data_IF_762984070633
#
_entry.id   IF_762984070633
#
_cell.length_a   1.000
_cell.length_b   1.000
_cell.length_c   1.000
_cell.angle_alpha   90.00
_cell.angle_beta   90.00
_cell.angle_gamma   90.00
#
_symmetry.space_group_name_H-M   'P 1'
#
loop_
_entity.id
_entity.type
_entity.pdbx_description
1 polymer ?
#
# COMPACT_ATOMS: atom_id res chain seq x y z
N UNK A 1 -40.03 32.58 59.70
CA UNK A 1 -40.23 32.93 58.39
C UNK A 1 -38.80 32.94 57.80
N UNK A 2 -38.52 32.32 57.18
CA UNK A 2 -37.30 32.38 56.38
C UNK A 2 -37.35 33.90 55.47
N UNK A 3 -35.59 34.38 55.74
CA UNK A 3 -35.64 35.81 54.58
C UNK A 3 -35.89 35.74 53.26
N UNK A 4 -36.84 36.88 52.56
CA UNK A 4 -36.92 37.26 51.43
C UNK A 4 -36.43 36.54 50.42
N UNK A 5 -36.36 35.87 49.65
CA UNK A 5 -36.30 35.02 48.27
C UNK A 5 -34.94 35.50 47.51
N UNK A 6 -33.62 36.25 47.74
CA UNK A 6 -32.28 36.12 46.58
C UNK A 6 -32.54 35.27 45.64
N UNK A 7 -33.73 35.66 44.50
CA UNK A 7 -33.94 35.00 43.54
C UNK A 7 -32.64 34.83 42.71
N UNK A 8 -31.58 33.91 42.85
CA UNK A 8 -30.65 33.87 41.79
C UNK A 8 -30.93 33.51 40.53
N UNK A 9 -30.05 34.30 39.84
CA UNK A 9 -30.37 34.75 38.26
C UNK A 9 -30.46 33.33 37.53
N UNK A 10 -31.11 33.27 36.26
CA UNK A 10 -31.30 32.01 35.70
C UNK A 10 -30.19 31.70 35.13
N UNK A 11 -28.80 32.45 35.11
CA UNK A 11 -27.50 31.94 34.45
C UNK A 11 -26.35 31.33 35.80
N UNK A 12 -26.96 31.86 37.16
CA UNK A 12 -26.65 31.21 38.06
C UNK A 12 -26.84 29.25 38.74
N UNK A 13 -28.16 29.46 38.32
CA UNK A 13 -28.95 28.59 38.13
C UNK A 13 -28.66 27.16 37.33
N UNK A 14 -28.74 27.87 36.09
CA UNK A 14 -28.22 27.01 34.61
C UNK A 14 -26.62 26.48 35.52
N UNK A 15 -25.76 27.62 35.52
CA UNK A 15 -24.25 26.79 35.70
C UNK A 15 -24.48 26.12 36.86
N UNK A 16 -24.93 25.98 37.95
CA UNK A 16 -25.21 25.53 39.13
C UNK A 16 -25.38 24.05 38.96
N UNK A 17 -26.17 23.73 37.90
CA UNK A 17 -27.36 22.11 37.39
C UNK A 17 -26.47 21.96 36.55
N UNK A 18 -26.03 22.79 35.64
CA UNK A 18 -25.11 22.45 34.26
C UNK A 18 -23.79 20.86 34.78
N UNK A 19 -23.85 19.65 33.82
CA UNK A 19 -22.70 18.35 34.06
C UNK A 19 -21.57 19.08 33.29
N UNK A 20 -21.30 20.38 32.51
CA UNK A 20 -20.25 20.83 32.19
C UNK A 20 -19.56 21.43 33.37
N UNK A 21 -18.29 20.36 33.30
CA UNK A 21 -17.26 20.59 35.01
C UNK A 21 -16.61 22.39 34.16
N UNK A 22 -16.25 22.83 35.51
CA UNK A 22 -15.91 24.20 35.66
C UNK A 22 -16.33 25.69 35.82
N UNK A 23 -17.72 25.44 35.13
CA UNK A 23 -18.60 26.25 34.84
C UNK A 23 -19.74 27.12 36.29
N UNK A 24 -19.47 26.23 36.63
CA UNK A 24 -19.63 26.52 38.43
C UNK A 24 -18.96 27.52 39.52
N UNK A 25 -17.72 26.93 39.19
CA UNK A 25 -16.38 27.27 39.85
C UNK A 25 -16.27 29.02 38.87
N UNK A 26 -16.61 29.10 37.93
CA UNK A 26 -16.83 30.79 37.23
C UNK A 26 -18.00 31.62 38.52
N UNK A 27 -19.04 30.88 38.91
CA UNK A 27 -19.94 31.82 39.41
C UNK A 27 -19.36 31.49 41.16
N UNK A 28 -19.19 30.78 41.74
CA UNK A 28 -18.95 30.33 42.88
C UNK A 28 -17.64 31.85 43.15
N UNK A 29 -16.76 31.84 42.41
CA UNK A 29 -15.42 32.58 42.32
C UNK A 29 -15.76 33.85 43.14
N UNK A 30 -14.97 34.51 44.15
CA UNK A 30 -14.84 35.57 45.08
C UNK A 30 -14.35 36.77 45.00
N UNK A 31 -13.68 36.47 43.75
CA UNK A 31 -13.44 37.89 43.25
C UNK A 31 -13.26 37.96 41.70
N UNK A 32 -12.84 38.88 40.80
CA UNK A 32 -12.95 39.05 39.32
C UNK A 32 -11.47 38.25 38.80
N UNK A 33 -10.87 38.52 39.66
CA UNK A 33 -9.46 38.21 39.48
C UNK A 33 -9.54 36.30 39.26
N UNK A 34 -9.92 35.49 39.96
CA UNK A 34 -10.47 34.34 40.00
C UNK A 34 -10.96 33.50 39.33
N UNK A 35 -12.26 34.52 38.96
CA UNK A 35 -13.06 34.61 37.63
C UNK A 35 -12.64 34.43 36.64
N UNK A 36 -11.87 35.18 35.86
CA UNK A 36 -10.74 35.43 35.05
C UNK A 36 -9.64 34.70 34.91
N UNK A 37 -9.40 34.07 35.98
CA UNK A 37 -8.35 32.57 35.93
C UNK A 37 -9.07 31.27 35.57
N UNK A 38 -10.40 31.04 36.25
CA UNK A 38 -10.74 30.01 36.10
C UNK A 38 -11.66 30.14 34.58
N UNK A 39 -12.37 30.92 33.99
CA UNK A 39 -12.58 30.89 32.67
C UNK A 39 -11.13 30.75 31.91
N UNK A 40 -10.02 31.00 32.39
CA UNK A 40 -9.02 30.91 31.49
C UNK A 40 -8.28 29.64 31.29
N UNK A 41 -8.49 29.02 32.56
CA UNK A 41 -8.21 27.28 32.66
C UNK A 41 -9.27 26.26 31.70
N UNK A 42 -10.26 27.18 31.79
CA UNK A 42 -11.51 26.59 31.13
C UNK A 42 -11.22 26.58 29.31
N UNK A 43 -11.18 27.52 29.09
CA UNK A 43 -10.52 27.79 27.51
C UNK A 43 -9.53 26.77 27.16
N UNK A 44 -7.97 27.11 28.03
CA UNK A 44 -6.96 26.23 27.79
C UNK A 44 -7.60 24.96 27.99
N UNK A 45 -8.46 24.10 29.13
CA UNK A 45 -8.67 22.94 28.62
C UNK A 45 -9.84 22.39 27.30
N UNK A 46 -10.62 23.21 27.01
CA UNK A 46 -11.10 23.10 25.70
C UNK A 46 -10.66 23.23 24.50
N UNK A 47 -9.42 23.84 24.68
CA UNK A 47 -8.29 24.00 23.40
C UNK A 47 -7.35 23.13 23.06
N UNK A 48 -6.98 22.36 24.54
CA UNK A 48 -6.20 20.89 24.43
C UNK A 48 -6.99 19.71 24.29
N UNK A 49 -8.38 19.96 24.71
CA UNK A 49 -9.31 18.61 24.19
C UNK A 49 -9.46 18.86 22.78
N UNK A 50 -9.43 20.06 22.15
CA UNK A 50 -9.71 20.36 20.49
C UNK A 50 -8.90 19.85 20.18
N UNK A 51 -7.67 20.04 20.39
CA UNK A 51 -6.20 19.79 19.86
C UNK A 51 -5.98 18.76 19.69
N UNK A 52 -6.08 17.87 20.65
CA UNK A 52 -5.98 16.34 21.29
C UNK A 52 -7.36 15.47 20.30
N UNK A 53 -8.40 16.18 20.29
CA UNK A 53 -9.99 15.75 19.24
C UNK A 53 -9.05 15.36 18.06
N UNK A 54 -8.73 16.78 17.34
CA UNK A 54 -8.53 16.57 16.40
C UNK A 54 -7.44 16.00 15.46
N UNK A 55 -6.27 15.95 16.51
CA UNK A 55 -4.87 14.42 16.14
C UNK A 55 -5.35 13.19 16.25
N UNK A 56 -6.33 12.79 17.21
CA UNK A 56 -7.06 11.25 17.34
C UNK A 56 -8.00 11.46 16.12
N UNK A 57 -8.68 12.28 15.34
CA UNK A 57 -9.58 12.35 14.13
C UNK A 57 -8.44 12.23 13.05
N UNK A 58 -7.50 13.16 12.62
CA UNK A 58 -6.30 12.68 11.57
C UNK A 58 -5.95 11.25 11.69
N UNK A 59 -5.25 10.70 12.85
CA UNK A 59 -4.75 10.15 12.91
C UNK A 59 -5.52 8.63 13.11
N UNK A 60 -6.86 8.82 12.88
CA UNK A 60 -8.12 7.81 12.50
C UNK A 60 -7.87 7.25 11.55
N UNK A 61 -7.95 8.70 10.41
CA UNK A 61 -8.00 9.00 8.73
C UNK A 61 -7.01 8.84 8.52
N UNK A 62 -5.64 8.69 9.12
CA UNK A 62 -4.03 8.02 8.31
C UNK A 62 -4.19 6.37 7.87
N UNK A 63 -5.09 6.00 8.49
CA UNK A 63 -5.28 4.50 8.32
C UNK A 63 -3.84 3.20 8.37
N UNK A 64 -3.07 3.94 9.82
CA UNK A 64 -2.12 3.19 10.36
C UNK A 64 -2.20 1.74 10.69
N UNK A 65 -1.76 0.81 9.75
CA UNK A 65 -1.74 -0.18 10.47
C UNK A 65 -0.51 -1.14 11.28
N UNK A 66 -1.35 -1.27 12.52
CA UNK A 66 -0.15 -2.33 12.67
C UNK A 66 0.23 -3.77 12.65
N UNK A 67 1.32 -4.87 11.89
CA UNK A 67 1.51 -5.85 11.58
C UNK A 67 1.95 -6.47 12.71
N UNK A 68 1.55 -7.68 13.44
CA UNK A 68 2.04 -8.15 14.26
C UNK A 68 2.27 -10.04 13.88
N UNK A 69 3.51 -9.63 13.64
CA UNK A 69 3.98 -11.58 13.08
C UNK A 69 4.25 -12.32 14.01
N UNK A 70 3.76 -13.52 14.37
CA UNK A 70 4.00 -14.59 15.35
C UNK A 70 4.01 -15.79 14.45
N UNK A 71 5.27 -16.50 15.22
CA UNK A 71 5.47 -18.20 14.93
C UNK A 71 4.79 -18.98 15.57
N UNK A 72 3.94 -19.62 14.68
CA UNK A 72 3.16 -20.65 15.42
C UNK A 72 3.34 -21.90 14.82
N UNK A 73 4.31 -22.75 15.40
CA UNK A 73 4.67 -24.32 15.13
C UNK A 73 3.08 -25.13 15.17
N UNK A 74 2.49 -25.68 14.63
CA UNK A 74 1.35 -25.93 14.66
C UNK A 74 1.87 -27.39 14.19
N UNK A 75 1.91 -27.88 15.03
CA UNK A 75 2.43 -29.97 15.06
C UNK A 75 1.22 -30.70 14.57
N UNK A 76 1.29 -31.05 13.31
CA UNK A 76 0.58 -31.61 12.81
C UNK A 76 0.19 -31.46 11.11
N UNK A 77 -0.57 -30.34 10.53
CA UNK A 77 -1.45 -29.86 9.43
C UNK A 77 -0.73 -29.33 8.50
N UNK A 78 0.75 -28.67 8.64
CA UNK A 78 1.23 -28.07 7.02
C UNK A 78 0.64 -28.01 6.10
N UNK A 79 -0.10 -27.52 5.04
CA UNK A 79 -0.82 -28.16 4.02
C UNK A 79 0.65 -28.47 3.05
N UNK A 80 1.55 -29.22 2.40
CA UNK A 80 2.76 -29.75 1.65
C UNK A 80 2.66 -28.54 0.28
N UNK A 81 3.40 -27.24 0.16
CA UNK A 81 3.62 -26.46 -1.29
C UNK A 81 3.61 -27.07 -2.48
N UNK A 82 2.81 -26.33 -3.43
CA UNK A 82 3.05 -26.44 -4.85
C UNK A 82 4.15 -26.55 -5.42
N UNK A 83 5.09 -27.20 -5.98
CA UNK A 83 6.85 -27.62 -6.09
C UNK A 83 6.47 -27.51 -7.59
N UNK A 84 6.83 -26.60 -8.06
CA UNK A 84 7.20 -26.61 -10.13
C UNK A 84 8.67 -26.58 -9.86
N UNK A 85 8.68 -27.61 -10.84
CA UNK A 85 10.26 -27.82 -11.89
C UNK A 85 10.34 -27.36 -12.94
N UNK A 86 11.03 -26.82 -13.25
CA UNK A 86 11.43 -26.54 -14.52
C UNK A 86 12.54 -26.92 -15.41
N UNK A 87 12.47 -27.57 -16.34
CA UNK A 87 13.77 -27.92 -17.24
C UNK A 87 14.52 -26.28 -17.52
N UNK A 88 15.51 -26.45 -17.29
CA UNK A 88 16.78 -25.32 -17.37
C UNK A 88 17.08 -24.95 -19.09
N UNK A 89 16.88 -26.27 -19.56
CA UNK A 89 16.42 -26.02 -21.00
C UNK A 89 15.44 -25.50 -21.47
N UNK A 90 15.79 -24.47 -22.03
CA UNK A 90 14.36 -23.86 -23.00
C UNK A 90 13.82 -23.79 -23.72
N UNK A 91 14.75 -24.71 -24.84
CA UNK A 91 14.45 -25.33 -25.90
C UNK A 91 14.62 -26.88 -26.17
N UNK A 92 13.63 -27.94 -26.76
CA UNK A 92 14.30 -28.81 -27.34
C UNK A 92 14.83 -29.12 -28.94
N UNK A 93 15.64 -28.95 -29.12
CA UNK A 93 16.96 -29.10 -30.07
C UNK A 93 16.27 -29.69 -31.49
N UNK A 94 15.58 -31.14 -30.97
CA UNK A 94 15.21 -31.85 -31.44
C UNK A 94 13.91 -31.93 -32.15
N UNK A 95 13.47 -30.74 -31.45
CA UNK A 95 11.75 -30.00 -32.21
C UNK A 95 11.51 -29.03 -32.63
N UNK A 96 12.74 -28.35 -33.14
CA UNK A 96 12.91 -26.80 -33.51
C UNK A 96 12.98 -26.86 -34.84
N UNK A 97 11.52 -26.39 -36.05
CA UNK A 97 11.68 -26.44 -37.23
C UNK A 97 12.64 -25.41 -37.76
N UNK A 98 13.01 -25.86 -39.04
CA UNK A 98 14.02 -24.80 -39.87
C UNK A 98 13.65 -23.17 -39.39
N UNK A 99 12.57 -23.08 -39.56
CA UNK A 99 12.03 -21.50 -39.09
C UNK A 99 12.35 -21.40 -37.66
N UNK A 100 12.35 -22.19 -37.00
CA UNK A 100 12.62 -21.89 -35.24
C UNK A 100 14.03 -21.68 -35.26
N UNK A 101 15.70 -22.69 -36.07
CA UNK A 101 16.49 -22.22 -36.19
C UNK A 101 17.05 -20.81 -36.64
N UNK A 102 16.35 -20.36 -37.62
CA UNK A 102 16.21 -19.09 -38.44
C UNK A 102 15.79 -17.99 -37.10
N UNK A 103 14.55 -18.02 -36.77
CA UNK A 103 14.54 -16.73 -35.71
C UNK A 103 15.34 -17.08 -34.15
N UNK A 104 15.47 -18.29 -34.04
CA UNK A 104 16.55 -18.49 -32.58
C UNK A 104 17.92 -17.94 -33.02
N UNK A 105 18.74 -18.38 -33.92
CA UNK A 105 19.71 -18.09 -34.45
C UNK A 105 20.67 -16.85 -34.05
N UNK A 106 19.95 -16.01 -34.00
CA UNK A 106 20.94 -14.61 -33.39
C UNK A 106 20.56 -14.67 -32.20
N UNK A 107 19.51 -15.34 -31.34
CA UNK A 107 19.60 -15.75 -29.77
C UNK A 107 20.32 -16.90 -29.39
N UNK A 108 20.81 -17.56 -30.09
CA UNK A 108 21.70 -19.27 -29.93
C UNK A 108 23.19 -19.26 -30.02
N UNK A 109 23.12 -18.54 -31.51
CA UNK A 109 24.30 -18.14 -32.23
C UNK A 109 24.92 -16.89 -32.36
N UNK A 110 24.62 -15.55 -31.84
CA UNK A 110 24.72 -14.33 -31.68
C UNK A 110 25.17 -13.90 -33.38
N UNK A 111 24.36 -14.20 -33.95
CA UNK A 111 24.70 -14.39 -35.56
C UNK A 111 23.28 -14.54 -36.35
N UNK A 112 22.73 -13.75 -37.16
CA UNK A 112 21.40 -14.23 -38.13
C UNK A 112 22.12 -15.70 -38.73
N UNK A 113 21.29 -17.21 -39.11
CA UNK A 113 21.70 -18.25 -39.76
C UNK A 113 20.91 -17.94 -41.19
N UNK A 114 21.37 -18.61 -42.08
CA UNK A 114 20.58 -18.31 -43.78
C UNK A 114 19.78 -19.76 -43.25
N UNK A 115 19.02 -20.28 -44.40
CA UNK A 115 18.71 -21.58 -44.32
C UNK A 115 19.61 -22.61 -44.70
N UNK A 116 20.69 -22.24 -45.77
CA UNK A 116 21.74 -23.01 -46.10
C UNK A 116 22.63 -23.14 -44.77
N UNK A 117 22.67 -22.51 -44.18
CA UNK A 117 23.76 -22.78 -43.05
C UNK A 117 23.10 -23.52 -42.06
N UNK A 118 21.73 -23.45 -41.78
CA UNK A 118 20.77 -24.07 -40.74
C UNK A 118 21.00 -25.88 -41.29
N UNK A 119 21.09 -26.03 -42.88
CA UNK A 119 20.97 -27.34 -43.50
C UNK A 119 22.50 -28.25 -42.95
N UNK A 120 23.31 -27.27 -43.35
CA UNK A 120 24.91 -27.59 -43.03
C UNK A 120 25.30 -27.79 -41.86
N UNK A 121 24.41 -27.16 -41.22
CA UNK A 121 24.48 -27.47 -39.37
C UNK A 121 23.63 -28.75 -38.99
N UNK A 122 23.11 -30.17 -40.08
CA UNK A 122 23.28 -31.24 -39.73
C UNK A 122 21.56 -31.08 -39.44
N UNK A 123 20.84 -29.96 -39.17
CA UNK A 123 19.57 -29.56 -39.34
C UNK A 123 18.54 -30.46 -40.20
N UNK A 124 17.73 -31.84 -40.42
CA UNK A 124 16.98 -32.10 -41.72
C UNK A 124 15.83 -31.11 -42.33
N UNK A 125 15.75 -31.18 -43.72
CA UNK A 125 14.36 -30.05 -44.19
C UNK A 125 13.57 -30.60 -44.22
N UNK A 126 13.06 -29.23 -43.26
CA UNK A 126 11.34 -29.59 -43.31
C UNK A 126 10.36 -28.65 -44.18
N UNK A 127 9.40 -28.79 -43.96
CA UNK A 127 8.21 -28.13 -44.89
C UNK A 127 7.98 -26.69 -44.58
N UNK A 128 8.99 -26.12 -43.62
CA UNK A 128 9.05 -24.49 -43.49
C UNK A 128 10.29 -24.15 -44.04
N UNK A 129 11.50 -25.10 -44.78
CA UNK A 129 12.32 -24.52 -45.77
C UNK A 129 12.09 -23.55 -46.55
N UNK A 130 11.08 -24.02 -48.24
CA UNK A 130 10.39 -23.22 -48.82
C UNK A 130 9.37 -21.59 -47.66
N UNK A 131 9.35 -21.43 -47.16
CA UNK A 131 8.66 -20.70 -46.52
C UNK A 131 9.44 -19.55 -45.97
N UNK A 132 10.71 -20.51 -44.90
CA UNK A 132 11.47 -19.70 -44.27
C UNK A 132 12.82 -18.71 -45.55
N UNK A 133 13.01 -19.48 -46.69
CA UNK A 133 12.91 -18.86 -47.64
C UNK A 133 12.72 -17.55 -48.53
N UNK A 134 11.32 -17.45 -48.08
CA UNK A 134 10.64 -16.24 -48.22
C UNK A 134 10.87 -15.21 -47.23
N UNK A 135 11.22 -15.29 -46.37
CA UNK A 135 11.00 -14.65 -45.29
C UNK A 135 12.32 -13.15 -45.41
N UNK A 136 11.85 -12.30 -45.53
CA UNK A 136 12.75 -11.10 -45.63
C UNK A 136 13.92 -10.96 -44.38
N UNK A 137 15.13 -11.10 -44.80
CA UNK A 137 15.79 -10.73 -43.53
C UNK A 137 15.35 -9.60 -42.09
N UNK A 138 15.21 -9.88 -41.22
CA UNK A 138 14.62 -8.91 -39.86
C UNK A 138 15.62 -8.32 -40.06
N UNK A 139 15.87 -6.48 -41.07
CA UNK A 139 16.43 -5.53 -40.14
C UNK A 139 16.58 -5.17 -39.48
N UNK A 140 17.54 -5.43 -38.26
CA UNK A 140 18.01 -4.83 -36.94
C UNK A 140 18.12 -3.62 -37.83
N UNK A 141 17.37 -2.53 -37.58
CA UNK A 141 17.65 -0.83 -36.92
C UNK A 141 17.99 -1.08 -36.09
N UNK A 142 19.57 -1.35 -36.22
CA UNK A 142 20.93 -0.46 -35.12
C UNK A 142 20.17 0.62 -34.69
N UNK A 143 19.25 0.76 -33.44
CA UNK A 143 18.93 1.58 -32.37
C UNK A 143 20.68 2.06 -31.84
N UNK A 144 21.45 1.74 -32.27
CA UNK A 144 22.26 2.76 -31.93
C UNK A 144 21.93 4.12 -31.21
N UNK A 145 21.92 4.37 -29.92
CA UNK A 145 21.75 5.50 -29.28
C UNK A 145 23.36 5.41 -27.95
#
# INVERSE_FOLDING_TARGET
MPPEDEKESPEKEFAGNTTLHGLNRIFIAPSKYFRAWWIFVILASYAGFGYMFGSMIYSYFTYDTITDTRLEFTAGDLPFPAVTICNMNKFDASKLKVADWYYLSMLLNGVQLNVSTILASGVPPDETVNSTLNIEPIRMLYFIA
#
